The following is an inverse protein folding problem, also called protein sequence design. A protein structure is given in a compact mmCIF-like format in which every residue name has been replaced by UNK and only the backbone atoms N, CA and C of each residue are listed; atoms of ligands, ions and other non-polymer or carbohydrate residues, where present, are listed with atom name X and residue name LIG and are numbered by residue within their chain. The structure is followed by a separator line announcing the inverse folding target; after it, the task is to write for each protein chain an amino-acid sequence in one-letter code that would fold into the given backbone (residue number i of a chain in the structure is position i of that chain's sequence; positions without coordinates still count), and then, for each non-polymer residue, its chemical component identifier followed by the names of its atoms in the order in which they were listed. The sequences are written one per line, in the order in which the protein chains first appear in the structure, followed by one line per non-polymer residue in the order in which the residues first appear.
data_IF_400344241647
#
_entry.id   IF_400344241647
#
_cell.length_a   1.000
_cell.length_b   1.000
_cell.length_c   1.000
_cell.angle_alpha   90.00
_cell.angle_beta   90.00
_cell.angle_gamma   90.00
#
_symmetry.space_group_name_H-M   'P 1'
#
loop_
_entity.id
_entity.type
_entity.pdbx_description
1 polymer ?
#
# COMPACT_ATOMS: atom_id res chain seq x y z
N UNK A 1 -5.50 7.67 4.02
CA UNK A 1 -5.43 6.69 4.96
C UNK A 1 -3.98 6.61 5.01
N UNK A 2 -2.89 6.49 4.50
CA UNK A 2 -1.59 6.43 5.07
C UNK A 2 -1.05 7.33 5.78
N UNK A 3 -1.47 8.46 5.57
CA UNK A 3 -0.96 9.79 6.74
C UNK A 3 -1.10 9.43 7.69
N UNK A 4 -2.34 9.25 7.86
CA UNK A 4 -3.11 9.54 9.62
C UNK A 4 -2.79 7.61 10.50
N UNK A 5 -2.68 6.60 9.77
CA UNK A 5 -2.20 5.35 10.22
C UNK A 5 -0.96 5.01 10.13
N UNK A 6 -0.05 5.78 9.51
CA UNK A 6 1.43 5.48 9.32
C UNK A 6 2.36 6.58 9.32
N UNK A 7 1.61 7.89 9.89
CA UNK A 7 2.93 8.76 9.95
C UNK A 7 3.51 9.20 8.38
N UNK A 8 2.73 9.12 7.32
CA UNK A 8 3.78 9.56 6.37
C UNK A 8 3.56 10.75 5.30
N UNK A 9 3.91 11.67 5.61
CA UNK A 9 3.71 13.06 4.71
C UNK A 9 3.16 12.83 3.52
N UNK A 10 1.92 13.14 3.28
CA UNK A 10 1.53 13.33 1.85
C UNK A 10 2.18 13.80 0.62
N UNK A 11 3.25 14.63 1.12
CA UNK A 11 4.20 14.88 0.05
C UNK A 11 4.85 14.04 -0.19
N UNK A 12 5.63 12.84 0.73
CA UNK A 12 6.42 11.65 0.34
C UNK A 12 5.66 10.87 -0.45
N UNK A 13 4.21 10.79 -0.45
CA UNK A 13 3.56 9.88 -0.85
C UNK A 13 3.21 9.83 -2.34
N UNK A 14 4.15 9.78 -3.09
CA UNK A 14 4.24 9.83 -4.64
C UNK A 14 3.98 8.11 -4.97
N UNK A 15 3.58 8.17 -6.48
CA UNK A 15 4.00 6.94 -7.18
C UNK A 15 5.28 6.10 -7.37
N UNK A 16 5.74 7.17 -7.36
CA UNK A 16 7.48 6.24 -7.69
C UNK A 16 8.07 6.31 -6.03
N UNK A 17 7.44 6.29 -5.16
CA UNK A 17 8.15 6.89 -3.79
C UNK A 17 7.84 5.17 -3.43
N UNK A 18 9.33 4.54 -2.88
CA UNK A 18 9.32 3.12 -2.42
C UNK A 18 8.80 3.59 -1.19
N UNK A 19 7.98 2.32 -0.48
CA UNK A 19 7.57 1.95 0.58
C UNK A 19 8.24 1.72 1.76
N UNK A 20 9.34 1.47 1.19
CA UNK A 20 10.87 1.59 2.53
C UNK A 20 11.13 3.11 3.02
N UNK A 21 10.66 4.06 2.04
CA UNK A 21 11.33 4.96 2.19
C UNK A 21 10.12 5.87 3.33
N UNK A 22 8.71 5.82 2.81
CA UNK A 22 8.00 6.29 3.55
C UNK A 22 7.59 4.99 4.99
N UNK A 23 8.75 4.76 5.59
CA UNK A 23 9.22 4.18 6.60
C UNK A 23 7.78 2.81 6.90
N UNK A 24 7.69 2.00 5.74
CA UNK A 24 6.33 1.09 6.26
C UNK A 24 7.80 0.03 6.01
N UNK A 25 7.67 -0.72 7.08
CA UNK A 25 8.52 -1.87 7.96
C UNK A 25 7.36 -3.42 7.47
N UNK A 26 8.08 -4.13 7.51
CA UNK A 26 7.28 -5.73 7.26
C UNK A 26 5.47 -5.69 7.49
N UNK A 27 6.00 -5.10 8.92
CA UNK A 27 4.20 -4.98 10.03
C UNK A 27 3.21 -4.13 8.90
N UNK A 28 4.13 -2.65 9.13
CA UNK A 28 3.43 -1.99 8.38
C UNK A 28 2.21 -1.96 7.57
N UNK A 29 3.20 -3.01 6.47
CA UNK A 29 2.82 -3.49 5.02
C UNK A 29 1.69 -4.84 4.97
N UNK A 30 2.00 -5.74 6.28
CA UNK A 30 0.41 -6.76 6.29
C UNK A 30 -0.45 -5.97 7.16
N UNK A 31 -0.44 -4.81 7.86
CA UNK A 31 -2.30 -4.09 8.05
C UNK A 31 -2.13 -3.13 7.08
N UNK A 32 -1.56 -2.90 6.20
CA UNK A 32 -2.10 -1.96 5.12
C UNK A 32 -2.74 -2.80 4.38
N UNK A 33 -2.07 -4.13 3.63
CA UNK A 33 -2.80 -5.42 3.19
C UNK A 33 -4.05 -5.80 3.54
N UNK A 34 -3.95 -6.03 4.83
CA UNK A 34 -5.48 -6.29 5.31
C UNK A 34 -6.21 -5.41 5.71
N UNK A 35 -6.01 -4.01 5.88
CA UNK A 35 -7.23 -2.86 5.71
C UNK A 35 -7.42 -2.40 4.26
N UNK A 36 -6.64 -2.51 3.10
CA UNK A 36 -6.97 -2.74 1.67
C UNK A 36 -8.20 -4.01 1.39
N UNK A 37 -7.84 -4.50 2.28
CA UNK A 37 -8.84 -6.16 1.50
C UNK A 37 -10.05 -5.80 2.38
N UNK A 38 -10.04 -5.67 3.46
CA UNK A 38 -11.59 -5.55 3.89
C UNK A 38 -12.21 -4.10 3.72
N UNK A 39 -11.19 -3.13 3.36
CA UNK A 39 -12.62 -1.99 2.45
C UNK A 39 -12.67 -2.02 1.03
N UNK A 40 -11.87 -2.98 0.14
CA UNK A 40 -12.15 -3.14 -0.88
C UNK A 40 -12.74 -4.67 -1.38
N UNK A 41 -13.18 -5.18 -0.72
CA UNK A 41 -13.31 -6.54 -0.36
C UNK A 41 -12.10 -7.24 -1.60
N UNK A 42 -11.37 -7.18 -1.52
CA UNK A 42 -10.38 -8.11 -2.65
C UNK A 42 -9.37 -8.36 -1.94
N UNK A 43 -8.63 -9.78 -2.57
CA UNK A 43 -7.80 -10.66 -2.29
C UNK A 43 -6.47 -9.90 -2.52
N UNK A 44 -5.51 -9.30 -1.86
CA UNK A 44 -4.06 -9.25 -2.08
C UNK A 44 -3.29 -9.96 -1.62
N UNK A 45 -3.51 -11.51 -1.55
CA UNK A 45 -2.57 -12.45 -1.11
C UNK A 45 -1.71 -12.59 -2.50
N UNK A 46 -1.87 -12.86 -3.58
CA UNK A 46 -0.85 -12.75 -4.89
C UNK A 46 -0.13 -12.13 -5.58
N UNK A 47 -0.32 -10.63 -4.56
CA UNK A 47 0.16 -9.41 -4.90
C UNK A 47 1.23 -9.34 -3.31
N UNK A 48 2.74 -9.44 -3.91
CA UNK A 48 4.09 -9.79 -3.48
C UNK A 48 4.17 -8.59 -3.25
N UNK A 49 3.94 -7.41 -2.13
CA UNK A 49 4.12 -6.32 -1.43
C UNK A 49 5.14 -6.40 -0.92
N UNK A 50 6.52 -5.81 -1.18
CA UNK A 50 7.54 -5.54 -0.52
C UNK A 50 8.44 -4.12 0.05
N UNK A 51 8.95 -4.00 0.90
CA UNK A 51 9.22 -2.54 1.33
C UNK A 51 10.10 -2.24 -0.34
N UNK A 52 10.65 -2.88 -1.65
CA UNK A 52 11.15 -2.54 -2.59
C UNK A 52 9.76 -1.66 -3.57
N UNK A 53 8.74 -1.65 -3.49
CA UNK A 53 7.20 -1.81 -3.93
C UNK A 53 7.67 -0.56 -3.92
N UNK A 54 6.70 0.03 -5.02
CA UNK A 54 6.59 1.90 -4.92
C UNK A 54 4.88 1.68 -4.61
N UNK A 55 4.40 3.16 -3.91
CA UNK A 55 3.20 3.39 -3.82
C UNK A 55 2.12 3.14 -5.22
N UNK A 56 2.68 3.43 -5.90
CA UNK A 56 2.03 3.42 -7.62
C UNK A 56 2.06 1.68 -8.01
N UNK A 57 2.74 1.22 -7.36
CA UNK A 57 2.79 -0.35 -7.98
C UNK A 57 1.46 -0.82 -6.64
N UNK A 58 1.37 -0.82 -5.36
CA UNK A 58 0.62 -0.73 -4.75
C UNK A 58 -0.82 -0.15 -5.66
N UNK A 59 -0.86 1.26 -5.68
CA UNK A 59 -2.13 1.65 -6.02
C UNK A 59 -2.66 0.71 -7.07
N UNK A 60 -1.94 0.54 -8.03
CA UNK A 60 -2.17 -0.33 -9.37
C UNK A 60 -2.29 -1.81 -8.84
N UNK A 61 -1.83 -2.26 -8.30
CA UNK A 61 -2.08 -3.85 -7.83
C UNK A 61 -3.48 -3.73 -7.12
N UNK A 62 -3.96 -2.95 -6.99
CA UNK A 62 -5.22 -2.15 -5.85
C UNK A 62 -6.33 -1.91 -6.73
N UNK A 63 -6.16 -1.03 -7.40
CA UNK A 63 -6.55 -0.77 -8.91
C UNK A 63 -7.00 -1.75 -9.82
N UNK A 64 -6.20 -2.74 -10.19
CA UNK A 64 -6.68 -3.74 -11.11
C UNK A 64 -7.77 -4.99 -10.43
N UNK A 65 -7.65 -4.98 -9.50
CA UNK A 65 -8.49 -5.54 -8.40
C UNK A 65 -9.91 -5.36 -8.24
N UNK A 66 -9.86 -3.62 -8.50
CA UNK A 66 -11.35 -3.51 -7.73
C UNK A 66 -12.20 -3.40 -8.89
N UNK A 67 -13.27 -4.20 -9.37
CA UNK A 67 -14.18 -3.95 -9.85
C UNK A 67 -14.93 -2.55 -10.62
N UNK A 68 -14.39 -1.85 -11.27
CA UNK A 68 -15.16 -0.32 -11.62
C UNK A 68 -17.10 -0.29 -10.99
#
# INVERSE_FOLDING_TARGET
MLVQRFGVPPTDITEEAALRSLRLDSLALEELRVLIEERLDIDLDEVSLTPRNTVGQLVAAVDGNVPA
#
